data_IF_364391924006
#
_entry.id   IF_364391924006
#
_cell.length_a   1.000
_cell.length_b   1.000
_cell.length_c   1.000
_cell.angle_alpha   90.00
_cell.angle_beta   90.00
_cell.angle_gamma   90.00
#
_symmetry.space_group_name_H-M   'P 1'
#
loop_
_entity.id
_entity.type
_entity.pdbx_description
1 polymer ?
#
# COMPACT_ATOMS: atom_id res chain seq x y z
N UNK A 1 10.25 -20.51 4.04
CA UNK A 1 10.95 -19.39 4.34
C UNK A 1 10.68 -18.77 5.84
N UNK A 2 11.45 -18.18 6.41
CA UNK A 2 11.75 -17.71 7.57
C UNK A 2 11.23 -16.54 7.38
N UNK A 3 10.30 -15.80 7.96
CA UNK A 3 9.85 -14.41 8.50
C UNK A 3 10.09 -13.95 10.30
N UNK A 4 10.83 -12.54 10.40
CA UNK A 4 11.01 -12.39 11.52
C UNK A 4 9.26 -11.55 12.38
N UNK A 5 8.46 -12.35 11.79
CA UNK A 5 7.17 -11.80 12.44
C UNK A 5 6.56 -10.07 11.42
N UNK A 6 7.70 -10.09 10.50
CA UNK A 6 6.88 -9.09 9.68
C UNK A 6 6.95 -9.52 8.47
N UNK A 7 6.14 -8.81 7.72
CA UNK A 7 6.31 -8.86 5.95
C UNK A 7 6.95 -7.58 5.06
N UNK A 8 7.69 -7.70 4.53
CA UNK A 8 8.12 -6.92 3.60
C UNK A 8 8.16 -6.64 1.94
N UNK A 9 8.04 -5.34 1.41
CA UNK A 9 7.12 -5.51 0.22
C UNK A 9 7.56 -3.99 -0.02
N UNK A 10 8.09 -4.19 -1.46
CA UNK A 10 8.58 -3.20 -2.09
C UNK A 10 7.65 -3.07 -3.03
N UNK A 11 7.29 -1.61 -3.48
CA UNK A 11 5.92 -1.57 -4.51
C UNK A 11 6.45 -0.41 -5.50
N UNK A 12 6.75 -0.87 -6.52
CA UNK A 12 6.89 0.75 -7.73
C UNK A 12 5.58 1.03 -8.22
N UNK A 13 5.23 2.47 -8.73
CA UNK A 13 4.40 2.60 -8.97
C UNK A 13 4.61 3.24 -10.27
N UNK A 14 4.05 3.28 -11.47
CA UNK A 14 4.55 3.86 -12.57
C UNK A 14 3.67 5.49 -12.37
N UNK A 15 3.26 6.26 -13.83
CA UNK A 15 2.82 7.26 -13.73
C UNK A 15 2.55 7.43 -15.09
N UNK A 16 1.60 6.30 -15.79
CA UNK A 16 1.06 6.06 -17.17
C UNK A 16 -0.40 6.69 -16.67
N UNK A 17 -0.98 6.17 -15.48
CA UNK A 17 -2.19 6.66 -15.57
C UNK A 17 -2.43 7.21 -14.31
N UNK A 18 -3.91 8.60 -13.95
CA UNK A 18 -3.88 8.92 -12.92
C UNK A 18 -4.10 8.66 -11.66
N UNK A 19 -4.51 6.71 -11.66
CA UNK A 19 -4.59 6.39 -10.59
C UNK A 19 -2.76 5.70 -9.92
N UNK A 20 -2.14 5.80 -10.80
CA UNK A 20 -1.01 5.14 -10.15
C UNK A 20 -0.44 6.38 -9.66
N UNK A 21 -0.18 7.87 -10.38
CA UNK A 21 0.15 9.17 -9.94
C UNK A 21 -0.49 9.56 -8.56
N UNK A 22 -1.87 9.25 -8.33
CA UNK A 22 -2.46 9.60 -6.73
C UNK A 22 -2.13 8.62 -5.77
N UNK A 23 -1.85 7.26 -5.80
CA UNK A 23 -1.72 6.27 -5.35
C UNK A 23 -0.46 6.85 -4.72
N UNK A 24 0.45 6.91 -5.41
CA UNK A 24 1.97 7.02 -5.36
C UNK A 24 2.09 8.69 -4.40
N UNK A 25 1.63 9.69 -4.87
CA UNK A 25 1.82 10.72 -4.13
C UNK A 25 1.19 11.00 -2.98
N UNK A 26 -0.12 10.05 -2.94
CA UNK A 26 -0.76 9.73 -1.32
C UNK A 26 -0.06 9.27 -0.44
N UNK A 27 0.62 7.90 -0.88
CA UNK A 27 2.07 7.28 -0.17
C UNK A 27 3.42 8.18 0.32
N UNK A 28 3.44 8.99 -0.79
CA UNK A 28 4.68 10.35 -0.14
C UNK A 28 3.93 10.98 1.19
N UNK A 29 3.13 11.30 0.69
CA UNK A 29 2.40 12.09 1.67
C UNK A 29 2.39 12.03 2.86
N UNK A 30 2.50 10.23 3.24
CA UNK A 30 1.39 9.87 4.34
C UNK A 30 2.87 9.37 5.10
N UNK A 31 4.33 9.26 4.89
CA UNK A 31 5.24 9.15 5.30
C UNK A 31 5.56 8.16 5.90
N UNK A 32 5.13 8.20 7.12
CA UNK A 32 5.76 7.27 8.07
C UNK A 32 3.88 7.05 8.41
N UNK A 33 3.49 7.04 8.24
CA UNK A 33 2.23 6.39 8.32
C UNK A 33 1.35 5.28 6.55
N UNK A 34 2.02 5.41 6.17
CA UNK A 34 1.72 4.39 5.38
C UNK A 34 1.53 3.42 5.46
N UNK A 35 1.96 2.50 6.09
CA UNK A 35 1.47 0.71 6.65
C UNK A 35 0.29 1.22 7.26
N UNK A 36 0.27 1.67 8.24
CA UNK A 36 -1.94 1.64 8.68
C UNK A 36 -2.30 2.18 7.31
N UNK A 37 -2.00 3.08 6.50
CA UNK A 37 -3.14 3.52 5.75
C UNK A 37 -3.32 2.17 4.75
N UNK A 38 -2.11 1.55 4.41
CA UNK A 38 -2.04 0.32 3.28
C UNK A 38 -2.89 -0.75 4.16
N UNK A 39 -2.85 -1.12 5.02
CA UNK A 39 -2.73 -2.20 6.06
C UNK A 39 -4.56 -2.04 6.21
N UNK A 40 -5.29 -0.54 6.66
CA UNK A 40 -6.88 -0.35 6.52
C UNK A 40 -7.25 -0.58 4.96
N UNK A 41 -6.58 -0.09 4.02
CA UNK A 41 -7.02 -0.24 2.40
C UNK A 41 -6.86 -1.99 2.26
N UNK A 42 -6.09 -2.68 2.60
CA UNK A 42 -6.18 -4.13 2.15
C UNK A 42 -7.53 -4.42 3.12
N UNK A 43 -7.84 -4.48 4.30
CA UNK A 43 -8.39 -5.41 4.77
C UNK A 43 -10.07 -4.46 4.69
N UNK A 44 -10.47 -3.31 4.67
CA UNK A 44 -11.42 -2.90 3.16
C UNK A 44 -11.32 -3.84 2.12
N UNK A 45 -10.52 -4.21 1.51
CA UNK A 45 -10.66 -4.98 0.13
C UNK A 45 -11.10 -6.26 0.65
N UNK A 46 -10.72 -6.97 1.14
CA UNK A 46 -10.71 -8.34 1.48
C UNK A 46 -12.22 -8.12 1.96
N UNK A 47 -12.42 -7.43 2.91
CA UNK A 47 -14.31 -7.55 3.17
C UNK A 47 -15.05 -7.29 1.65
N UNK A 48 -14.88 -6.52 0.98
CA UNK A 48 -15.17 -6.52 -0.18
C UNK A 48 -15.22 -7.51 -1.32
N UNK A 49 -14.19 -8.39 -1.09
CA UNK A 49 -13.97 -9.63 -2.09
C UNK A 49 -13.41 -10.63 -1.44
N UNK A 50 -14.38 -11.45 -0.59
CA UNK A 50 -14.05 -12.14 0.19
C UNK A 50 -13.48 -13.77 -0.95
#
# INVERSE_FOLDING_TARGET
MKRDGKYRFSLQFGSETREQVQAGELLERLGNRKSAVVIAALNAYIAAHP
#
